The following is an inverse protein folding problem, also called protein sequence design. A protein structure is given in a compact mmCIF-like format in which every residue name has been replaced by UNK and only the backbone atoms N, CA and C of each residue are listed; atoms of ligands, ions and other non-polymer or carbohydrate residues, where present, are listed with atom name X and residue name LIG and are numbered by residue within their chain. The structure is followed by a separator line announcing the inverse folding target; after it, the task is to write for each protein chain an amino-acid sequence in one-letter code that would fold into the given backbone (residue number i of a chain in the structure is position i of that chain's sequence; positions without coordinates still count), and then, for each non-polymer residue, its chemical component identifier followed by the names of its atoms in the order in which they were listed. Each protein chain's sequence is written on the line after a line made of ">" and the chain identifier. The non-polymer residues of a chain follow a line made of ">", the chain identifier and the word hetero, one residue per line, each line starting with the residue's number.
data_IF_286634916329
#
_entry.id   IF_286634916329
#
_cell.length_a   1.000
_cell.length_b   1.000
_cell.length_c   1.000
_cell.angle_alpha   90.00
_cell.angle_beta   90.00
_cell.angle_gamma   90.00
#
_symmetry.space_group_name_H-M   'P 1'
#
loop_
_entity.id
_entity.type
_entity.pdbx_description
1 polymer ?
#
# COMPACT_ATOMS: atom_id res chain seq x y z
N UNK A 1 49.78 -19.78 -6.27
CA UNK A 1 48.45 -18.97 -7.94
C UNK A 1 47.38 -19.30 -7.89
N UNK A 2 46.65 -18.57 -7.45
CA UNK A 2 45.30 -18.08 -8.27
C UNK A 2 44.44 -18.44 -7.03
N UNK A 3 43.78 -17.37 -6.06
CA UNK A 3 42.99 -17.52 -5.33
C UNK A 3 41.78 -17.08 -6.53
N UNK A 4 40.48 -17.89 -5.72
CA UNK A 4 39.18 -17.28 -6.40
C UNK A 4 38.54 -17.23 -5.30
N UNK A 5 38.59 -16.05 -4.65
CA UNK A 5 37.32 -15.77 -3.33
C UNK A 5 35.80 -14.90 -3.85
N UNK A 6 34.91 -15.97 -4.78
CA UNK A 6 34.01 -15.37 -5.28
C UNK A 6 32.85 -14.90 -4.16
N UNK A 7 32.79 -13.67 -4.02
CA UNK A 7 32.04 -12.20 -3.09
C UNK A 7 30.74 -13.17 -2.40
N UNK A 8 30.52 -13.23 -1.24
CA UNK A 8 28.97 -13.29 -0.61
C UNK A 8 28.64 -12.16 -1.64
N UNK A 9 27.44 -12.44 -2.28
CA UNK A 9 26.92 -10.64 -2.21
C UNK A 9 26.21 -10.68 -1.19
N UNK A 10 26.74 -9.59 -0.62
CA UNK A 10 26.01 -8.69 0.63
C UNK A 10 24.51 -7.83 -0.01
N UNK A 11 23.96 -8.45 0.52
CA UNK A 11 21.94 -8.02 0.06
C UNK A 11 22.04 -6.84 0.77
N UNK A 12 22.27 -5.47 0.53
CA UNK A 12 22.22 -4.70 1.09
C UNK A 12 20.56 -4.04 2.12
N UNK A 13 20.80 -3.63 2.69
CA UNK A 13 19.52 -3.33 3.57
C UNK A 13 18.68 -2.37 3.16
N UNK A 14 18.13 -3.00 2.20
CA UNK A 14 16.67 -2.04 1.68
C UNK A 14 15.93 -1.76 2.43
N UNK A 15 16.40 -0.33 2.87
CA UNK A 15 15.82 0.60 4.10
C UNK A 15 14.81 0.56 3.05
N UNK A 16 13.63 0.00 3.41
CA UNK A 16 12.36 0.05 2.86
C UNK A 16 11.89 1.03 4.50
N UNK A 17 12.00 2.68 3.83
CA UNK A 17 10.96 3.69 4.88
C UNK A 17 10.14 3.75 4.58
N UNK A 18 9.46 2.64 5.56
CA UNK A 18 7.72 1.90 5.52
C UNK A 18 7.40 3.50 5.37
N UNK A 19 6.39 3.82 3.78
CA UNK A 19 6.04 4.70 3.72
C UNK A 19 4.67 3.91 4.07
N UNK A 20 3.85 4.72 5.31
CA UNK A 20 2.49 4.16 6.30
C UNK A 20 1.32 4.50 5.05
N UNK A 21 1.26 5.19 4.09
CA UNK A 21 0.67 5.35 3.17
C UNK A 21 1.26 5.96 2.26
N UNK A 22 0.75 6.19 1.19
CA UNK A 22 0.59 6.31 -0.41
C UNK A 22 0.56 7.97 -0.61
N UNK A 23 -0.58 8.28 0.58
CA UNK A 23 -1.13 9.66 0.18
C UNK A 23 -1.92 10.18 1.28
N UNK A 24 -1.87 10.98 1.53
CA UNK A 24 -3.11 11.87 2.50
C UNK A 24 -4.10 12.58 2.00
N UNK A 25 -5.26 12.41 2.52
CA UNK A 25 -6.45 13.55 1.71
C UNK A 25 -7.21 13.65 3.34
N UNK A 26 -7.53 15.36 2.84
CA UNK A 26 -8.60 15.62 4.23
C UNK A 26 -10.05 15.41 3.34
N UNK A 27 -10.78 15.22 4.63
CA UNK A 27 -12.05 15.25 4.29
C UNK A 27 -12.64 16.64 4.39
N UNK A 28 -14.23 17.30 3.66
CA UNK A 28 -14.48 18.71 3.80
C UNK A 28 -15.02 18.54 5.09
N UNK A 29 -15.61 17.59 5.33
CA UNK A 29 -16.51 17.33 6.79
C UNK A 29 -16.04 16.47 7.40
N UNK A 30 -15.58 16.31 8.87
CA UNK A 30 -15.36 15.60 9.50
C UNK A 30 -16.61 14.26 9.51
N UNK A 31 -15.89 12.81 9.50
CA UNK A 31 -16.92 11.99 9.66
C UNK A 31 -16.44 11.07 10.36
N UNK A 32 -17.46 9.73 11.30
CA UNK A 32 -16.73 8.84 11.90
C UNK A 32 -16.65 7.36 11.23
N UNK A 33 -14.98 6.98 11.44
CA UNK A 33 -14.94 5.41 11.01
C UNK A 33 -15.99 4.48 11.80
N UNK A 34 -16.23 3.67 10.97
CA UNK A 34 -17.00 2.90 11.09
C UNK A 34 -16.78 1.71 12.22
N UNK A 35 -15.43 1.54 12.11
CA UNK A 35 -14.66 0.46 12.74
C UNK A 35 -13.85 0.81 14.24
N UNK A 36 -13.37 2.05 14.48
CA UNK A 36 -13.26 2.41 15.57
C UNK A 36 -13.98 3.93 16.66
N UNK A 37 -14.48 4.40 15.39
CA UNK A 37 -15.94 5.17 15.83
C UNK A 37 -15.08 6.57 16.12
N UNK A 38 -13.60 6.55 16.07
CA UNK A 38 -13.07 7.84 16.07
C UNK A 38 -13.60 9.09 14.88
N UNK A 39 -13.46 10.32 15.39
CA UNK A 39 -13.66 11.17 14.18
C UNK A 39 -12.57 10.99 13.53
N UNK A 40 -12.56 11.30 11.83
CA UNK A 40 -12.08 11.30 10.80
C UNK A 40 -11.94 12.67 10.50
N UNK A 41 -10.50 13.63 10.18
CA UNK A 41 -10.49 14.95 9.41
C UNK A 41 -9.93 14.32 8.09
N UNK A 42 -9.04 12.97 7.85
CA UNK A 42 -7.83 13.06 7.20
C UNK A 42 -8.74 11.45 6.65
N UNK A 43 -7.92 11.03 5.84
CA UNK A 43 -7.65 9.34 5.35
C UNK A 43 -6.67 9.25 4.35
N UNK A 44 -6.16 8.17 4.95
CA UNK A 44 -4.52 7.46 4.19
C UNK A 44 -5.49 6.48 2.58
N UNK A 45 -4.51 6.64 1.52
CA UNK A 45 -4.70 5.81 0.82
C UNK A 45 -3.30 5.30 0.63
N UNK A 46 -3.27 4.11 0.13
CA UNK A 46 -2.54 2.76 -0.05
C UNK A 46 -2.70 2.13 -1.44
N UNK A 47 -1.30 2.18 -2.12
CA UNK A 47 -1.24 1.54 -3.28
C UNK A 47 -1.47 0.11 -3.07
N UNK A 48 -2.61 -1.02 -4.10
CA UNK A 48 -2.50 -1.79 -3.95
C UNK A 48 -1.64 -2.58 -5.29
N UNK A 49 -0.81 -3.51 -4.62
CA UNK A 49 0.19 -4.11 -5.57
C UNK A 49 -0.15 -5.82 -5.90
N UNK A 50 -0.19 -6.15 -7.51
CA UNK A 50 -0.80 -7.43 -7.96
C UNK A 50 0.29 -8.44 -7.57
N UNK A 51 -0.19 -9.35 -6.51
CA UNK A 51 0.77 -10.64 -5.97
C UNK A 51 0.69 -11.89 -6.79
N UNK A 52 -0.42 -11.96 -6.80
CA UNK A 52 -0.72 -13.52 -7.48
C UNK A 52 -1.33 -13.49 -8.38
N UNK A 53 -1.49 -14.48 -9.56
CA UNK A 53 -3.04 -14.78 -10.06
C UNK A 53 -2.80 -15.60 -11.05
N UNK A 54 -4.21 -16.61 -11.12
CA UNK A 54 -3.89 -18.51 -11.65
C UNK A 54 -4.78 -17.88 -12.57
N UNK A 55 -4.21 -16.92 -13.77
CA UNK A 55 -4.71 -16.67 -14.96
C UNK A 55 -4.61 -15.97 -15.67
N UNK A 56 -4.29 -15.39 -17.35
CA UNK A 56 -4.10 -14.81 -17.84
C UNK A 56 -5.46 -13.94 -17.26
N UNK A 57 -5.66 -12.51 -16.45
CA UNK A 57 -6.69 -12.07 -16.30
C UNK A 57 -6.53 -10.76 -16.40
N UNK A 58 -7.97 -10.38 -17.55
CA UNK A 58 -7.74 -8.98 -17.64
C UNK A 58 -8.14 -7.54 -16.52
N UNK A 59 -7.99 -8.31 -15.35
CA UNK A 59 -8.57 -7.48 -14.31
C UNK A 59 -7.39 -6.32 -13.81
N UNK A 60 -8.02 -5.18 -13.44
CA UNK A 60 -6.91 -4.25 -13.19
C UNK A 60 -5.44 -4.62 -13.00
N UNK A 61 -4.52 -4.29 -12.78
CA UNK A 61 -3.10 -4.27 -12.47
C UNK A 61 -2.67 -3.63 -11.22
N UNK A 62 -3.74 -2.50 -10.90
CA UNK A 62 -3.55 -1.37 -9.86
C UNK A 62 -4.92 -1.06 -9.49
N UNK A 63 -4.82 -0.15 -8.33
CA UNK A 63 -5.84 -0.10 -7.24
C UNK A 63 -5.26 0.37 -6.01
N UNK A 64 -6.12 1.13 -5.13
CA UNK A 64 -6.26 2.00 -4.38
C UNK A 64 -7.03 1.32 -3.19
N UNK A 65 -6.91 0.96 -1.97
CA UNK A 65 -7.47 1.25 -0.60
C UNK A 65 -7.34 2.67 0.41
N UNK A 66 -8.38 2.92 0.62
CA UNK A 66 -9.05 4.14 1.23
C UNK A 66 -8.59 3.31 2.92
N UNK A 67 -7.69 3.30 4.29
CA UNK A 67 -7.89 3.58 5.02
C UNK A 67 -8.07 4.41 5.98
N UNK A 68 -8.48 3.62 7.49
CA UNK A 68 -8.62 4.95 8.32
C UNK A 68 -7.72 5.54 8.75
N UNK A 69 -6.89 6.56 9.69
CA UNK A 69 -6.03 7.47 9.46
C UNK A 69 -5.26 6.71 10.73
N UNK A 70 -6.26 6.26 11.48
CA UNK A 70 -6.29 6.24 13.16
C UNK A 70 -5.99 4.68 13.32
N UNK A 71 -6.88 3.68 12.82
CA UNK A 71 -7.28 2.37 13.33
C UNK A 71 -6.40 1.58 12.30
N UNK A 72 -5.73 2.48 11.00
CA UNK A 72 -5.29 1.58 9.65
C UNK A 72 -6.44 0.57 8.96
N UNK A 73 -7.55 0.13 9.43
CA UNK A 73 -8.39 -0.37 8.91
C UNK A 73 -8.84 0.41 7.81
N UNK A 74 -9.39 -0.61 6.77
CA UNK A 74 -9.74 -0.50 5.14
C UNK A 74 -10.91 -0.35 5.38
N UNK A 75 -11.26 0.90 4.79
CA UNK A 75 -13.05 1.49 4.39
C UNK A 75 -13.14 1.27 3.21
N UNK A 76 -12.49 1.22 2.32
CA UNK A 76 -12.45 1.29 1.11
C UNK A 76 -11.97 0.68 0.20
N UNK A 77 -12.08 0.09 -1.05
CA UNK A 77 -11.30 -0.50 -1.87
C UNK A 77 -11.46 -0.05 -3.54
N UNK A 78 -10.90 0.43 -4.46
CA UNK A 78 -11.09 0.66 -5.79
C UNK A 78 -10.13 0.13 -6.66
N UNK A 79 -10.20 -0.57 -7.87
CA UNK A 79 -9.35 -1.21 -8.34
C UNK A 79 -9.39 -0.62 -10.19
N UNK A 80 -8.84 0.05 -10.28
CA UNK A 80 -8.62 1.03 -11.76
C UNK A 80 -8.36 0.64 -12.68
N UNK A 81 -9.50 0.20 -14.08
CA UNK A 81 -9.43 -0.44 -15.12
C UNK A 81 -8.84 0.55 -15.73
N UNK A 82 -7.52 1.10 -15.76
CA UNK A 82 -6.50 2.13 -17.44
C UNK A 82 -7.31 1.72 -17.77
N UNK A 83 -8.41 2.51 -18.86
CA UNK A 83 -8.47 2.23 -20.54
C UNK A 83 -7.48 3.04 -21.10
#
# INVERSE_FOLDING_TARGET
>A
MADFNAAAAAEAPEETTARDSEAEYTLEYACRCPHCQQTLRTVAVIRMLRSRVNFTSTMPRRGRAVICSQCRKILTVELNVLT
#
